data_IF_899331087585
#
_entry.id   IF_899331087585
#
_cell.length_a   1.000
_cell.length_b   1.000
_cell.length_c   1.000
_cell.angle_alpha   90.00
_cell.angle_beta   90.00
_cell.angle_gamma   90.00
#
_symmetry.space_group_name_H-M   'P 1'
#
loop_
_entity.id
_entity.type
_entity.pdbx_description
1 polymer ?
#
# COMPACT_ATOMS: atom_id res chain seq x y z
N UNK A 1 -28.12 -2.88 -75.26
CA UNK A 1 -28.90 -3.59 -75.32
C UNK A 1 -28.66 -5.40 -74.12
N UNK A 2 -29.40 -4.61 -72.77
CA UNK A 2 -29.39 -5.05 -71.99
C UNK A 2 -30.27 -6.36 -71.84
N UNK A 3 -29.93 -7.68 -71.38
CA UNK A 3 -30.69 -8.95 -71.81
C UNK A 3 -30.67 -9.38 -70.42
N UNK A 4 -32.15 -9.27 -70.46
CA UNK A 4 -33.51 -9.60 -69.52
C UNK A 4 -33.23 -10.97 -69.00
N UNK A 5 -32.41 -11.71 -68.23
CA UNK A 5 -32.05 -13.24 -67.92
C UNK A 5 -33.55 -13.63 -66.90
N UNK A 6 -34.46 -13.74 -67.54
CA UNK A 6 -35.82 -14.59 -66.58
C UNK A 6 -35.30 -15.91 -66.20
N UNK A 7 -35.25 -16.15 -64.82
CA UNK A 7 -34.87 -17.70 -64.81
C UNK A 7 -36.22 -18.45 -65.06
N UNK A 8 -35.41 -20.25 -65.21
CA UNK A 8 -36.02 -20.82 -66.23
C UNK A 8 -37.01 -21.09 -65.43
N UNK A 9 -38.70 -21.17 -65.89
CA UNK A 9 -40.04 -21.17 -64.91
C UNK A 9 -40.20 -22.75 -64.68
N UNK A 10 -39.51 -23.77 -64.15
CA UNK A 10 -39.04 -25.11 -64.15
C UNK A 10 -40.39 -24.99 -63.06
N UNK A 11 -41.19 -25.92 -62.99
CA UNK A 11 -42.39 -25.93 -62.09
C UNK A 11 -42.10 -26.75 -60.33
N UNK A 12 -40.64 -27.06 -60.46
CA UNK A 12 -39.99 -27.07 -58.92
C UNK A 12 -39.22 -26.20 -58.44
N UNK A 13 -39.55 -24.57 -58.90
CA UNK A 13 -38.96 -23.55 -58.35
C UNK A 13 -40.52 -22.53 -57.80
N UNK A 14 -41.54 -22.85 -58.27
CA UNK A 14 -42.98 -22.50 -58.29
C UNK A 14 -43.13 -22.12 -56.80
N UNK A 15 -42.52 -23.24 -56.41
CA UNK A 15 -43.57 -23.35 -54.91
C UNK A 15 -42.07 -23.04 -53.69
N UNK A 16 -41.31 -22.23 -54.46
CA UNK A 16 -39.96 -22.31 -53.29
C UNK A 16 -40.06 -20.74 -52.89
N UNK A 17 -41.21 -20.67 -51.40
CA UNK A 17 -41.65 -20.00 -51.05
C UNK A 17 -40.15 -18.83 -50.28
N UNK A 18 -40.58 -17.71 -50.61
CA UNK A 18 -38.90 -16.76 -50.51
C UNK A 18 -39.05 -16.53 -49.21
N UNK A 19 -37.94 -17.05 -48.61
CA UNK A 19 -37.66 -17.47 -46.71
C UNK A 19 -37.64 -16.06 -46.55
N UNK A 20 -38.39 -14.88 -45.67
CA UNK A 20 -38.02 -14.30 -44.74
C UNK A 20 -36.54 -14.04 -44.35
N UNK A 21 -35.80 -13.37 -44.63
CA UNK A 21 -34.38 -12.84 -43.64
C UNK A 21 -34.96 -13.05 -42.53
N UNK A 22 -34.21 -13.56 -41.32
CA UNK A 22 -34.87 -13.49 -40.02
C UNK A 22 -34.58 -11.66 -39.57
N UNK A 23 -34.79 -11.42 -38.67
CA UNK A 23 -34.42 -10.03 -38.35
C UNK A 23 -32.87 -10.17 -37.42
N UNK A 24 -32.38 -9.04 -37.55
CA UNK A 24 -30.64 -9.53 -37.16
C UNK A 24 -30.70 -9.80 -35.49
N UNK A 25 -30.60 -10.91 -35.23
CA UNK A 25 -30.36 -11.04 -33.78
C UNK A 25 -29.77 -10.41 -32.78
N UNK A 26 -30.45 -9.63 -31.91
CA UNK A 26 -29.72 -8.93 -30.75
C UNK A 26 -28.66 -9.57 -30.16
N UNK A 27 -27.28 -8.72 -30.47
CA UNK A 27 -26.28 -9.78 -29.87
C UNK A 27 -25.95 -9.38 -27.76
N UNK A 28 -27.01 -8.36 -27.27
CA UNK A 28 -27.10 -7.88 -26.25
C UNK A 28 -28.21 -8.66 -25.76
N UNK A 29 -27.42 -9.74 -24.91
CA UNK A 29 -28.79 -10.66 -23.85
C UNK A 29 -29.64 -9.75 -23.26
N UNK A 30 -30.80 -10.34 -23.62
CA UNK A 30 -32.05 -9.56 -23.26
C UNK A 30 -32.30 -10.22 -21.49
N UNK A 31 -31.25 -10.96 -20.54
CA UNK A 31 -31.76 -11.16 -19.52
C UNK A 31 -31.49 -10.15 -18.66
N UNK A 32 -31.94 -10.57 -17.53
CA UNK A 32 -31.57 -9.48 -16.14
C UNK A 32 -30.35 -10.44 -15.60
N UNK A 33 -29.92 -10.98 -16.06
CA UNK A 33 -28.47 -11.48 -15.11
C UNK A 33 -26.91 -10.56 -15.89
N UNK A 34 -27.09 -10.02 -16.79
CA UNK A 34 -26.37 -8.58 -17.11
C UNK A 34 -26.52 -7.80 -16.23
N UNK A 35 -27.21 -6.78 -15.64
CA UNK A 35 -27.79 -6.18 -15.25
C UNK A 35 -27.34 -6.29 -13.35
N UNK A 36 -27.52 -7.88 -13.10
CA UNK A 36 -27.34 -8.10 -11.80
C UNK A 36 -25.41 -8.46 -11.97
N UNK A 37 -25.12 -8.97 -12.68
CA UNK A 37 -23.19 -8.94 -13.13
C UNK A 37 -22.84 -7.35 -13.27
N UNK A 38 -23.33 -6.53 -14.02
CA UNK A 38 -23.18 -5.32 -13.85
C UNK A 38 -23.03 -5.06 -12.51
N UNK A 39 -23.55 -4.65 -11.70
CA UNK A 39 -24.20 -4.36 -10.34
C UNK A 39 -22.84 -4.94 -9.09
N UNK A 40 -22.67 -6.24 -9.32
CA UNK A 40 -22.00 -7.21 -8.80
C UNK A 40 -20.49 -6.65 -8.94
N UNK A 41 -20.09 -6.41 -10.27
CA UNK A 41 -18.75 -5.69 -10.76
C UNK A 41 -18.70 -4.50 -10.23
N UNK A 42 -19.65 -3.55 -10.61
CA UNK A 42 -19.38 -2.44 -9.74
C UNK A 42 -19.60 -2.36 -7.91
N UNK A 43 -19.73 -2.41 -7.11
CA UNK A 43 -19.72 -3.13 -6.18
C UNK A 43 -18.38 -4.26 -5.77
N UNK A 44 -17.71 -4.59 -6.54
CA UNK A 44 -16.47 -5.35 -5.81
C UNK A 44 -15.72 -4.12 -6.64
N UNK A 45 -15.02 -3.50 -7.89
CA UNK A 45 -14.70 -2.02 -8.17
C UNK A 45 -14.51 -1.06 -6.78
N UNK A 46 -15.97 -1.11 -6.21
CA UNK A 46 -15.76 0.02 -5.37
C UNK A 46 -15.33 -0.14 -4.14
N UNK A 47 -15.76 -1.72 -3.54
CA UNK A 47 -14.90 -2.41 -2.57
C UNK A 47 -13.08 -2.54 -2.68
N UNK A 48 -12.66 -3.07 -4.18
CA UNK A 48 -11.19 -2.55 -4.27
C UNK A 48 -10.84 -1.32 -4.07
N UNK A 49 -11.22 -0.35 -4.33
CA UNK A 49 -10.67 1.12 -4.39
C UNK A 49 -10.58 1.42 -3.34
N UNK A 50 -12.18 1.26 -2.53
CA UNK A 50 -12.02 1.23 -0.90
C UNK A 50 -10.92 0.67 -0.09
N UNK A 51 -10.63 -0.38 -0.70
CA UNK A 51 -9.57 -1.16 0.36
C UNK A 51 -8.60 -0.44 0.35
N UNK A 52 -8.45 -0.28 -1.24
CA UNK A 52 -6.89 0.62 -1.71
C UNK A 52 -6.77 1.75 -1.16
N UNK A 53 -7.58 2.80 -1.02
CA UNK A 53 -7.40 4.59 -0.55
C UNK A 53 -7.52 3.72 1.08
N UNK A 54 -8.11 2.83 1.67
CA UNK A 54 -7.78 2.76 3.12
C UNK A 54 -5.76 1.96 3.21
N UNK A 55 -5.75 0.89 2.01
CA UNK A 55 -4.45 0.84 2.56
C UNK A 55 -3.28 1.64 1.93
N UNK A 56 -3.69 2.82 1.05
CA UNK A 56 -2.64 4.05 0.64
C UNK A 56 -3.13 5.26 2.09
N UNK A 57 -4.06 5.29 2.51
CA UNK A 57 -4.01 6.77 3.59
C UNK A 57 -3.22 5.82 4.91
N UNK A 58 -3.48 4.93 5.13
CA UNK A 58 -2.69 3.72 6.22
C UNK A 58 -0.91 3.94 6.11
N UNK A 59 -0.82 3.92 4.53
CA UNK A 59 0.40 3.87 4.48
C UNK A 59 1.31 5.52 3.94
N UNK A 60 0.49 6.51 4.15
CA UNK A 60 0.59 7.77 3.97
C UNK A 60 2.10 8.18 5.17
N UNK A 61 2.25 7.71 6.66
CA UNK A 61 2.70 8.21 7.28
C UNK A 61 4.29 7.90 6.99
N UNK A 62 4.19 6.24 6.29
CA UNK A 62 5.58 5.93 5.86
C UNK A 62 6.41 7.25 4.93
N UNK A 63 5.42 7.02 4.04
CA UNK A 63 6.18 7.88 2.62
C UNK A 63 6.12 9.19 3.55
N UNK A 64 5.66 9.78 4.23
CA UNK A 64 6.18 11.22 4.72
C UNK A 64 7.54 10.73 5.23
N UNK A 65 7.78 9.61 6.45
CA UNK A 65 8.61 9.55 6.99
C UNK A 65 10.11 9.14 6.05
N UNK A 66 10.21 8.37 4.93
CA UNK A 66 10.77 8.17 4.22
C UNK A 66 11.42 9.68 3.53
N UNK A 67 10.37 10.24 2.86
CA UNK A 67 10.82 11.37 2.38
C UNK A 67 11.57 12.46 3.06
N UNK A 68 11.45 12.50 4.49
CA UNK A 68 11.99 13.22 5.67
C UNK A 68 13.32 12.56 5.70
N UNK A 69 13.46 11.08 5.86
CA UNK A 69 15.00 10.31 6.08
C UNK A 69 15.75 10.61 4.91
N UNK A 70 15.17 10.39 3.57
CA UNK A 70 15.77 10.75 2.26
C UNK A 70 16.41 12.14 1.92
N UNK A 71 15.68 13.32 2.50
CA UNK A 71 16.13 14.98 2.73
C UNK A 71 17.28 14.92 4.01
N UNK A 72 17.94 13.90 4.60
CA UNK A 72 18.76 14.20 5.96
C UNK A 72 20.01 14.02 5.06
N UNK A 73 20.44 15.33 5.00
CA UNK A 73 22.24 15.40 5.00
C UNK A 73 22.85 14.31 5.81
N UNK A 74 23.62 13.14 6.11
CA UNK A 74 24.71 13.09 6.57
C UNK A 74 25.78 13.65 7.17
N UNK A 75 26.42 14.93 6.38
CA UNK A 75 27.62 15.90 6.97
C UNK A 75 26.51 16.45 7.78
N UNK A 76 25.49 17.12 8.13
CA UNK A 76 24.80 17.67 9.20
C UNK A 76 25.08 17.03 10.70
N UNK A 77 25.79 17.70 12.00
CA UNK A 77 25.79 16.87 12.87
C UNK A 77 24.62 16.76 13.38
N UNK A 78 23.30 17.06 13.06
CA UNK A 78 21.83 17.47 13.38
C UNK A 78 21.42 15.88 12.81
N UNK A 79 21.54 15.34 11.80
CA UNK A 79 20.87 14.60 11.56
C UNK A 79 20.67 13.59 11.68
N UNK A 80 21.05 12.98 12.85
CA UNK A 80 21.38 11.60 14.18
C UNK A 80 20.08 11.72 14.76
N UNK A 81 19.82 13.21 15.16
CA UNK A 81 18.64 13.82 16.00
C UNK A 81 17.37 13.59 15.13
N UNK A 82 17.65 13.98 14.14
CA UNK A 82 16.70 14.06 13.26
C UNK A 82 15.92 12.54 13.11
N UNK A 83 16.67 11.68 12.55
CA UNK A 83 16.51 10.87 12.08
C UNK A 83 15.99 9.90 13.39
N UNK A 84 16.19 10.48 14.64
CA UNK A 84 15.61 9.59 15.69
C UNK A 84 14.29 9.82 15.93
N UNK A 85 13.88 11.55 16.02
CA UNK A 85 12.09 11.95 15.95
C UNK A 85 11.31 11.47 14.87
N UNK A 86 11.84 11.27 13.35
CA UNK A 86 10.87 10.40 12.55
C UNK A 86 10.96 8.93 12.31
N UNK A 87 11.71 8.28 13.66
CA UNK A 87 11.40 6.72 14.16
C UNK A 87 10.74 6.74 15.23
N UNK A 88 10.84 8.11 15.75
CA UNK A 88 9.57 8.06 17.53
C UNK A 88 8.65 8.68 16.83
N UNK A 89 8.39 9.86 15.46
CA UNK A 89 7.00 9.75 15.09
C UNK A 89 6.27 8.65 14.88
N UNK A 90 6.94 7.85 13.89
CA UNK A 90 6.32 6.94 13.28
C UNK A 90 5.99 5.94 14.33
N UNK A 91 6.60 5.60 15.48
CA UNK A 91 6.06 4.97 16.72
C UNK A 91 5.17 5.35 16.96
N UNK A 92 4.98 6.63 17.56
CA UNK A 92 3.59 7.27 18.26
C UNK A 92 2.50 6.79 17.06
N UNK A 93 2.88 7.05 15.79
CA UNK A 93 1.61 6.63 14.67
C UNK A 93 1.40 4.75 15.02
N UNK A 94 2.30 4.04 15.31
CA UNK A 94 1.68 2.53 15.17
C UNK A 94 1.04 2.71 16.68
N UNK A 95 1.27 3.18 17.62
CA UNK A 95 1.16 3.01 19.50
C UNK A 95 1.11 4.01 20.04
N UNK A 96 0.66 4.60 20.50
CA UNK A 96 0.41 6.35 20.91
C UNK A 96 1.11 5.80 22.20
N UNK A 97 0.76 4.63 23.21
CA UNK A 97 1.79 4.11 24.14
C UNK A 97 3.04 4.54 24.68
N UNK A 98 3.62 4.36 23.08
CA UNK A 98 4.87 4.11 23.17
C UNK A 98 5.38 5.77 23.12
N UNK A 99 4.78 6.27 23.42
CA UNK A 99 5.20 7.93 23.04
C UNK A 99 6.43 8.03 24.24
N UNK A 100 6.29 7.71 25.31
CA UNK A 100 6.53 7.89 26.98
C UNK A 100 7.99 6.63 26.58
N UNK A 101 8.39 5.98 25.83
CA UNK A 101 10.07 5.31 25.58
C UNK A 101 10.92 6.20 25.04
N UNK A 102 12.01 6.70 25.58
CA UNK A 102 13.43 6.83 25.49
C UNK A 102 14.58 6.11 25.20
N UNK A 103 15.82 6.65 24.66
CA UNK A 103 16.72 5.98 24.44
C UNK A 103 16.47 4.56 24.21
N UNK A 104 17.57 3.70 24.56
CA UNK A 104 17.77 2.34 24.01
C UNK A 104 16.49 1.31 24.15
N UNK A 105 15.57 1.72 25.28
CA UNK A 105 14.68 0.90 25.34
C UNK A 105 13.27 1.50 23.88
N UNK A 106 13.43 2.32 23.03
CA UNK A 106 12.82 3.18 21.98
C UNK A 106 13.75 1.86 20.62
N UNK A 107 14.80 1.82 20.87
CA UNK A 107 15.20 1.03 19.57
C UNK A 107 14.75 -0.10 20.07
N UNK A 108 14.94 -0.86 21.38
CA UNK A 108 13.68 -2.45 21.27
C UNK A 108 12.80 -2.44 20.66
N UNK A 109 11.51 -1.47 21.40
CA UNK A 109 10.58 -1.54 20.48
C UNK A 109 10.50 -1.20 19.44
N UNK A 110 11.60 -0.38 18.43
CA UNK A 110 11.40 -0.24 16.74
C UNK A 110 11.68 -2.15 16.81
N UNK A 111 12.36 -2.74 17.19
CA UNK A 111 13.07 -4.00 16.79
C UNK A 111 11.76 -5.08 16.94
N UNK A 112 11.00 -5.15 17.87
CA UNK A 112 9.78 -5.66 17.72
C UNK A 112 8.41 -5.65 17.52
N UNK A 113 9.04 -4.35 16.31
CA UNK A 113 7.75 -4.18 15.14
C UNK A 113 8.58 -4.86 13.51
N UNK A 114 9.96 -5.82 14.02
CA UNK A 114 10.33 -6.24 12.60
C UNK A 114 9.58 -7.96 12.47
N UNK A 115 9.53 -7.94 11.38
CA UNK A 115 8.96 -9.37 11.07
C UNK A 115 10.18 -10.58 11.76
N UNK A 116 8.83 -11.77 12.33
CA UNK A 116 9.70 -12.54 13.16
C UNK A 116 10.94 -13.41 12.75
N UNK A 117 11.57 -12.93 11.25
CA UNK A 117 12.43 -13.78 10.55
C UNK A 117 13.81 -12.50 10.31
N UNK A 118 13.33 -11.59 10.62
CA UNK A 118 14.53 -10.40 10.94
C UNK A 118 15.62 -10.49 12.03
N UNK A 119 16.66 -10.27 11.50
CA UNK A 119 17.11 -10.00 12.68
C UNK A 119 17.39 -8.68 13.62
N UNK A 120 17.58 -8.37 14.57
CA UNK A 120 17.56 -6.82 15.49
C UNK A 120 18.44 -6.37 14.37
N UNK A 121 17.76 -5.36 14.32
CA UNK A 121 18.46 -3.95 13.77
C UNK A 121 19.05 -3.27 14.29
N UNK A 122 18.59 -2.67 15.31
CA UNK A 122 19.43 -1.75 16.31
C UNK A 122 19.53 -1.98 17.96
N UNK A 123 20.09 -3.26 17.72
CA UNK A 123 20.92 -3.68 18.94
C UNK A 123 22.41 -3.48 18.96
N UNK A 124 23.33 -3.22 17.84
CA UNK A 124 24.42 -3.01 17.70
C UNK A 124 25.49 -2.24 18.53
N UNK A 125 26.42 -2.16 18.29
CA UNK A 125 27.53 -0.82 19.31
C UNK A 125 26.88 0.69 18.63
N UNK A 126 26.83 0.48 16.85
CA UNK A 126 26.68 1.86 16.80
C UNK A 126 25.18 2.62 17.18
N UNK A 127 24.05 1.62 17.22
CA UNK A 127 23.21 2.31 18.02
C UNK A 127 23.26 2.70 19.30
N UNK A 128 24.04 1.68 20.47
CA UNK A 128 24.03 2.31 21.39
C UNK A 128 25.25 3.82 21.43
N UNK A 129 26.24 4.00 20.53
CA UNK A 129 27.21 5.13 20.49
C UNK A 129 26.09 6.58 20.00
N UNK A 130 25.00 5.71 18.93
CA UNK A 130 24.31 6.80 18.93
C UNK A 130 22.82 7.21 19.67
N UNK A 131 22.70 6.51 20.94
CA UNK A 131 21.51 6.64 21.97
C UNK A 131 22.67 7.94 22.62
N UNK A 132 23.67 7.24 22.76
CA UNK A 132 24.49 8.02 24.07
C UNK A 132 24.90 9.57 23.14
N UNK A 133 24.99 9.71 22.14
CA UNK A 133 25.11 11.34 21.33
C UNK A 133 24.19 12.08 21.51
N UNK A 134 22.97 11.21 21.51
CA UNK A 134 21.73 12.33 21.56
C UNK A 134 21.48 12.99 23.23
N UNK A 135 22.02 12.58 24.03
CA UNK A 135 21.87 12.67 25.60
C UNK A 135 23.41 13.72 26.00
N UNK A 136 24.09 13.24 25.42
CA UNK A 136 25.74 13.49 25.46
C UNK A 136 25.89 14.83 24.43
N UNK A 137 26.55 15.65 24.53
CA UNK A 137 26.94 16.58 23.49
C UNK A 137 28.60 16.48 22.93
N UNK A 138 29.14 15.62 24.06
CA UNK A 138 30.60 15.18 23.58
C UNK A 138 31.00 14.47 22.68
N UNK A 139 29.93 13.34 22.92
CA UNK A 139 30.09 12.26 22.23
C UNK A 139 29.62 12.63 20.49
N UNK A 140 30.31 12.67 19.31
CA UNK A 140 29.78 12.85 18.42
C UNK A 140 30.22 11.11 17.41
N UNK A 141 29.14 11.30 16.53
CA UNK A 141 29.19 10.27 15.66
C UNK A 141 30.40 10.64 14.24
N UNK A 142 30.50 9.96 14.12
CA UNK A 142 31.57 10.07 12.78
C UNK A 142 30.59 10.12 11.24
N UNK A 143 30.99 10.20 10.44
CA UNK A 143 29.92 10.56 8.78
C UNK A 143 29.37 9.27 8.96
N UNK A 144 30.55 8.13 8.27
CA UNK A 144 30.07 6.55 8.43
C UNK A 144 28.95 6.53 9.32
N UNK A 145 28.73 6.12 10.52
CA UNK A 145 27.89 6.19 11.44
C UNK A 145 26.53 6.86 10.98
N UNK A 146 26.74 8.05 11.08
CA UNK A 146 25.66 8.80 10.69
C UNK A 146 24.78 8.31 9.16
N UNK A 147 25.70 7.81 8.38
CA UNK A 147 25.16 7.31 6.81
C UNK A 147 24.47 5.44 7.39
N UNK A 148 25.24 5.12 8.10
CA UNK A 148 24.79 3.89 8.60
C UNK A 148 23.35 3.95 9.35
N UNK A 149 23.17 4.88 10.16
CA UNK A 149 21.78 5.39 10.59
C UNK A 149 20.78 5.25 9.97
N UNK A 150 20.66 6.32 9.02
CA UNK A 150 19.96 6.85 7.67
C UNK A 150 19.85 5.45 6.96
N UNK A 151 20.55 4.87 6.77
CA UNK A 151 20.40 3.56 6.37
C UNK A 151 19.40 2.27 6.80
N UNK A 152 19.86 2.35 8.42
CA UNK A 152 19.23 1.27 9.21
C UNK A 152 17.41 1.60 9.51
N UNK A 153 17.36 2.98 10.07
CA UNK A 153 16.29 3.98 10.00
C UNK A 153 15.36 3.87 8.58
N UNK A 154 15.89 4.08 7.25
CA UNK A 154 15.31 3.81 5.78
C UNK A 154 14.62 2.20 5.69
N UNK A 155 15.31 1.43 6.03
CA UNK A 155 15.54 -0.15 5.98
C UNK A 155 14.23 -0.04 6.84
N UNK A 156 14.10 0.10 8.14
CA UNK A 156 13.36 -0.36 9.11
C UNK A 156 11.74 0.32 8.91
N UNK A 157 11.56 1.13 8.46
CA UNK A 157 10.50 2.17 7.77
C UNK A 157 9.80 1.35 6.36
N UNK A 158 10.48 0.50 5.81
CA UNK A 158 10.16 -0.01 5.00
C UNK A 158 9.48 -1.69 5.14
N UNK A 159 10.15 -1.69 6.19
CA UNK A 159 10.03 -3.12 6.61
C UNK A 159 9.61 -4.06 7.33
N UNK A 160 8.93 -2.65 8.88
CA UNK A 160 8.83 -2.82 9.74
C UNK A 160 6.63 -3.12 9.27
N UNK A 161 6.50 -4.16 10.33
CA UNK A 161 5.10 -4.57 10.32
C UNK A 161 3.84 -3.71 11.36
N UNK A 162 3.19 -2.82 10.84
CA UNK A 162 1.69 -2.57 11.45
C UNK A 162 1.49 -3.64 12.14
N UNK A 163 1.84 -4.19 13.30
CA UNK A 163 1.25 -5.00 14.52
C UNK A 163 -0.06 -4.32 14.59
N UNK A 164 -0.85 -4.12 14.20
CA UNK A 164 -2.27 -3.80 14.63
C UNK A 164 -2.89 -3.43 16.24
N UNK A 165 -2.76 -2.16 16.54
CA UNK A 165 -3.05 -2.01 17.97
C UNK A 165 -3.87 -3.61 18.72
N UNK A 166 -3.36 -4.08 19.99
CA UNK A 166 -4.03 -4.49 20.69
C UNK A 166 -5.39 -3.79 20.70
N UNK A 167 -7.07 -4.25 19.82
CA UNK A 167 -7.65 -4.08 19.83
C UNK A 167 -7.88 -3.07 20.83
N UNK A 168 -8.25 -1.46 20.66
CA UNK A 168 -9.42 -0.46 21.88
C UNK A 168 -9.88 -1.51 22.47
N UNK A 169 -9.47 -1.20 24.04
CA UNK A 169 -10.77 -1.83 24.56
C UNK A 169 -11.98 -1.46 24.78
N UNK A 170 -12.80 -1.63 24.18
CA UNK A 170 -14.52 -0.86 24.28
C UNK A 170 -14.19 -0.61 25.55
N UNK A 171 -14.57 0.89 26.04
CA UNK A 171 -14.81 1.41 26.90
C UNK A 171 -16.02 0.81 27.34
N UNK A 172 -16.98 0.40 28.07
CA UNK A 172 -18.20 -0.32 28.20
C UNK A 172 -18.99 1.40 28.38
N UNK A 173 -19.64 2.12 27.96
CA UNK A 173 -20.33 3.21 28.28
C UNK A 173 -21.32 2.73 29.51
N UNK A 174 -21.10 3.09 30.46
CA UNK A 174 -22.06 3.09 31.36
C UNK A 174 -23.24 4.44 31.13
#
# INVERSE_FOLDING_TARGET
MSVEHTPPSTYILRDIQDVAVPDSVSWLPQTIGWKVLGVALIMALAYATYRYACYRWHNRYRQEALDVLDQLDPSDKGSAKRVFEVLKSVLRYLNARHASIHGEGALATLDDYLPKKTSTTFQDSASKIWMDSLVNPSVYLTFEQRVEIIEKATTWVKVHQYRGSEKPQETPRA
#
